data_IF_589263690644
#
_entry.id   IF_589263690644
#
_cell.length_a   1.000
_cell.length_b   1.000
_cell.length_c   1.000
_cell.angle_alpha   90.00
_cell.angle_beta   90.00
_cell.angle_gamma   90.00
#
_symmetry.space_group_name_H-M   'P 1'
#
loop_
_entity.id
_entity.type
_entity.pdbx_description
1 polymer ?
#
# COMPACT_ATOMS: atom_id res chain seq x y z
N UNK A 1 15.19 6.38 -14.36
CA UNK A 1 13.87 6.72 -13.80
C UNK A 1 14.69 8.05 -13.19
N UNK A 2 14.34 9.06 -12.97
CA UNK A 2 14.25 10.22 -11.79
C UNK A 2 13.97 9.73 -10.78
N UNK A 3 14.66 9.82 -9.44
CA UNK A 3 14.79 9.31 -8.14
C UNK A 3 13.34 9.80 -7.69
N UNK A 4 12.15 9.13 -7.16
CA UNK A 4 11.28 9.63 -6.33
C UNK A 4 12.07 10.29 -5.06
N UNK A 5 11.60 11.54 -4.90
CA UNK A 5 12.05 12.26 -3.38
C UNK A 5 10.51 11.97 -2.67
N UNK A 6 11.37 11.38 -1.37
CA UNK A 6 9.88 11.00 -0.14
C UNK A 6 10.36 12.08 0.85
N UNK A 7 9.48 12.57 1.23
CA UNK A 7 9.75 14.04 2.50
C UNK A 7 8.89 13.79 3.64
N UNK A 8 9.38 13.29 4.95
CA UNK A 8 8.57 13.13 6.18
C UNK A 8 8.24 14.64 6.51
N UNK A 9 7.11 14.90 6.51
CA UNK A 9 6.96 16.83 6.75
C UNK A 9 7.42 17.05 8.04
N UNK A 10 8.05 18.38 8.17
CA UNK A 10 7.73 19.18 9.67
C UNK A 10 6.85 19.91 9.54
N UNK A 11 6.29 20.31 8.72
CA UNK A 11 5.18 20.86 8.53
C UNK A 11 4.40 21.49 7.10
N UNK A 12 3.19 20.73 6.93
CA UNK A 12 2.75 20.76 5.37
C UNK A 12 2.93 22.19 4.55
N UNK A 13 2.65 23.15 4.92
CA UNK A 13 2.38 24.42 4.09
C UNK A 13 3.94 24.48 3.72
N UNK A 14 4.66 24.73 4.36
CA UNK A 14 6.15 24.74 4.07
C UNK A 14 6.95 23.69 2.88
N UNK A 15 6.51 22.07 3.49
CA UNK A 15 6.87 21.15 2.55
C UNK A 15 6.19 21.15 1.33
N UNK A 16 5.09 21.55 1.27
CA UNK A 16 4.68 21.85 0.01
C UNK A 16 5.01 22.74 -1.26
N UNK A 17 5.30 24.03 -0.19
CA UNK A 17 4.96 25.20 -0.95
C UNK A 17 6.78 25.11 -1.88
N UNK A 18 7.39 24.74 -1.21
CA UNK A 18 8.93 24.15 -1.80
C UNK A 18 9.06 22.72 -2.53
N UNK A 19 8.09 22.29 -3.04
CA UNK A 19 8.02 20.52 -3.29
C UNK A 19 7.16 21.35 -4.89
N UNK A 20 6.01 22.73 -4.31
CA UNK A 20 5.21 23.01 -6.18
C UNK A 20 6.78 23.82 -6.41
N UNK A 21 7.30 24.59 -5.71
CA UNK A 21 8.52 25.38 -6.55
C UNK A 21 9.94 24.71 -6.92
N UNK A 22 9.70 23.57 -6.92
CA UNK A 22 10.91 22.49 -7.37
C UNK A 22 10.27 21.94 -8.93
N UNK A 23 8.59 22.20 -9.06
CA UNK A 23 8.02 21.52 -10.35
C UNK A 23 7.75 23.21 -10.98
N UNK A 24 8.19 23.30 -12.12
CA UNK A 24 7.91 24.60 -12.93
C UNK A 24 6.57 23.98 -13.70
N UNK A 25 5.47 24.79 -13.52
CA UNK A 25 3.89 24.61 -13.68
C UNK A 25 3.81 26.25 -14.84
N UNK A 26 2.93 25.42 -15.23
CA UNK A 26 1.80 26.65 -15.97
C UNK A 26 0.39 26.99 -15.16
N UNK A 27 -0.26 25.78 -14.86
CA UNK A 27 -1.65 25.54 -14.03
C UNK A 27 -0.52 24.37 -12.95
N UNK A 28 -2.15 24.60 -12.23
CA UNK A 28 -1.66 23.74 -11.01
C UNK A 28 -3.16 22.99 -10.70
N UNK A 29 -3.08 21.75 -10.16
CA UNK A 29 -4.32 21.38 -10.04
C UNK A 29 -4.21 20.08 -8.69
N UNK A 30 -5.24 20.48 -7.65
CA UNK A 30 -5.77 19.44 -6.73
C UNK A 30 -6.54 18.06 -6.92
N UNK A 31 -6.10 16.74 -6.89
CA UNK A 31 -6.96 15.98 -7.32
C UNK A 31 -7.01 15.12 -5.37
N UNK A 32 -8.71 15.20 -5.47
CA UNK A 32 -9.18 14.51 -3.98
C UNK A 32 -10.50 13.11 -4.31
N UNK A 33 -10.69 12.45 -3.18
CA UNK A 33 -11.62 11.36 -3.55
C UNK A 33 -12.57 12.65 -2.66
N UNK A 34 -14.15 12.67 -2.82
CA UNK A 34 -15.21 13.10 -2.04
C UNK A 34 -15.12 13.03 -0.12
N UNK A 35 -13.82 12.05 0.20
CA UNK A 35 -13.88 12.02 1.95
C UNK A 35 -12.40 12.72 2.15
N UNK A 36 -11.58 12.87 1.19
CA UNK A 36 -10.41 13.57 1.39
C UNK A 36 -10.49 15.03 1.64
N UNK A 37 -11.49 14.79 -0.10
CA UNK A 37 -12.25 16.79 -0.06
C UNK A 37 -12.47 17.34 0.94
N UNK A 38 -13.40 16.37 1.99
CA UNK A 38 -14.25 17.09 3.05
C UNK A 38 -12.92 17.21 4.42
N UNK A 39 -12.06 16.00 4.64
CA UNK A 39 -11.30 16.17 5.80
C UNK A 39 -9.72 16.48 5.78
N UNK A 40 -9.23 16.32 4.30
CA UNK A 40 -7.81 16.71 4.53
C UNK A 40 -7.68 18.29 3.30
N UNK A 41 -8.41 18.11 2.24
CA UNK A 41 -8.10 19.98 1.67
C UNK A 41 -8.43 20.94 2.64
N UNK A 42 -8.57 20.95 3.75
CA UNK A 42 -9.19 22.01 4.60
C UNK A 42 -8.02 22.64 5.26
N UNK A 43 -6.76 21.24 5.51
CA UNK A 43 -5.46 21.24 5.68
C UNK A 43 -4.86 22.08 4.74
N UNK A 44 -5.00 22.77 3.52
CA UNK A 44 -4.14 23.21 2.76
C UNK A 44 -4.35 24.74 2.72
N UNK A 45 -5.56 25.04 3.08
CA UNK A 45 -6.72 26.40 3.54
C UNK A 45 -5.41 27.48 3.99
N UNK A 46 -5.20 28.65 2.74
CA UNK A 46 -4.49 29.53 3.44
C UNK A 46 -2.75 29.84 2.72
N UNK A 47 -2.16 28.37 2.01
CA UNK A 47 -1.06 28.02 1.13
C UNK A 47 -0.74 29.31 0.10
N UNK A 48 -0.31 30.11 0.51
CA UNK A 48 -0.33 30.91 -0.95
C UNK A 48 0.05 30.23 -2.53
N UNK A 49 1.03 29.32 -2.42
CA UNK A 49 1.45 28.86 -3.52
C UNK A 49 -0.01 27.83 -4.20
N UNK A 50 -1.06 27.71 -3.47
CA UNK A 50 -2.29 26.74 -4.25
C UNK A 50 -3.39 27.58 -4.46
N UNK A 51 -3.46 29.20 -4.17
CA UNK A 51 -4.71 30.11 -4.21
C UNK A 51 -5.05 30.19 -5.48
N UNK A 52 -4.31 29.61 -6.74
CA UNK A 52 -5.01 29.64 -8.21
C UNK A 52 -5.32 28.10 -8.20
N UNK A 53 -5.17 27.21 -7.86
CA UNK A 53 -5.01 25.92 -7.58
C UNK A 53 -6.66 25.46 -8.22
N UNK A 54 -6.50 24.38 -9.59
CA UNK A 54 -8.08 23.65 -9.83
C UNK A 54 -8.32 22.69 -9.25
N UNK A 55 -9.48 22.44 -8.47
CA UNK A 55 -9.94 21.40 -7.96
C UNK A 55 -10.65 20.14 -8.80
N UNK A 56 -9.91 18.74 -8.76
CA UNK A 56 -10.84 17.89 -9.32
C UNK A 56 -11.25 16.78 -8.06
N UNK A 57 -12.77 16.55 -7.68
CA UNK A 57 -13.20 15.63 -7.04
C UNK A 57 -13.79 14.36 -7.66
N UNK A 58 -13.52 13.72 -7.30
CA UNK A 58 -13.75 11.89 -7.59
C UNK A 58 -14.39 11.24 -6.52
N UNK A 59 -15.19 10.49 -6.66
CA UNK A 59 -15.88 9.31 -5.85
C UNK A 59 -14.77 8.72 -4.97
N UNK A 60 -15.35 8.63 -3.87
CA UNK A 60 -14.53 7.92 -2.14
C UNK A 60 -14.39 6.14 -2.90
N UNK A 61 -13.87 5.63 -2.33
CA UNK A 61 -13.50 4.08 -2.29
C UNK A 61 -12.96 3.61 -3.57
N UNK A 62 -12.36 2.33 -3.42
CA UNK A 62 -11.91 1.11 -4.31
C UNK A 62 -12.52 1.00 -5.45
N UNK A 63 -13.46 1.31 -5.27
CA UNK A 63 -14.69 0.92 -6.35
C UNK A 63 -14.74 1.83 -7.46
N UNK A 64 -14.04 3.28 -7.34
CA UNK A 64 -13.66 4.08 -8.07
C UNK A 64 -12.24 4.30 -8.81
N UNK A 65 -11.36 3.13 -8.65
CA UNK A 65 -10.16 2.72 -9.23
C UNK A 65 -10.71 2.46 -10.66
N UNK A 66 -11.17 3.09 -11.21
CA UNK A 66 -11.76 2.34 -12.77
C UNK A 66 -11.26 2.78 -13.77
N UNK A 67 -11.52 2.76 -15.14
CA UNK A 67 -11.58 3.48 -16.64
C UNK A 67 -12.81 4.79 -16.29
N UNK A 68 -13.19 4.66 -16.22
CA UNK A 68 -15.07 5.82 -15.90
C UNK A 68 -14.17 6.95 -15.05
N UNK A 69 -13.63 6.66 -13.49
CA UNK A 69 -12.96 7.85 -13.40
C UNK A 69 -12.17 8.33 -13.55
N UNK A 70 -10.91 7.55 -14.15
CA UNK A 70 -9.89 8.30 -14.79
C UNK A 70 -10.00 8.92 -16.27
N UNK A 71 -11.19 8.55 -17.27
CA UNK A 71 -11.20 9.64 -18.04
C UNK A 71 -11.88 10.47 -17.82
N UNK A 72 -12.82 10.51 -16.13
CA UNK A 72 -13.08 11.91 -15.72
C UNK A 72 -12.13 12.82 -15.34
N UNK A 73 -11.03 12.22 -14.51
CA UNK A 73 -9.87 13.04 -14.52
C UNK A 73 -9.45 13.57 -15.50
N UNK A 74 -9.11 12.74 -16.62
CA UNK A 74 -8.77 13.74 -18.18
C UNK A 74 -9.22 14.18 -18.35
N UNK A 75 -10.77 14.34 -18.65
CA UNK A 75 -11.59 15.68 -19.21
C UNK A 75 -11.45 16.87 -18.35
N UNK A 76 -11.61 16.46 -17.06
CA UNK A 76 -11.60 17.88 -15.96
C UNK A 76 -10.41 18.66 -16.29
N UNK A 77 -8.92 17.90 -16.49
CA UNK A 77 -7.99 18.53 -16.98
C UNK A 77 -7.98 19.09 -18.50
N UNK A 78 -8.29 18.47 -18.80
CA UNK A 78 -8.72 18.90 -20.35
C UNK A 78 -9.37 20.54 -20.38
N UNK A 79 -11.45 19.98 -20.03
CA UNK A 79 -11.52 21.53 -20.19
C UNK A 79 -11.68 22.56 -18.86
N UNK A 80 -10.44 22.42 -17.85
CA UNK A 80 -9.59 23.25 -17.37
C UNK A 80 -8.84 23.73 -17.93
N UNK A 81 -8.05 23.25 -19.13
CA UNK A 81 -6.98 24.04 -19.79
C UNK A 81 -5.37 23.60 -19.56
N UNK A 82 -5.35 22.30 -18.89
CA UNK A 82 -4.17 21.65 -18.40
C UNK A 82 -3.38 21.64 -19.81
N UNK A 83 -2.07 22.04 -19.60
CA UNK A 83 -0.71 21.69 -20.71
C UNK A 83 -0.22 20.58 -19.90
N UNK A 84 0.68 20.55 -21.09
CA UNK A 84 2.40 19.66 -20.69
C UNK A 84 2.88 19.75 -19.64
N UNK A 85 2.97 20.85 -19.24
CA UNK A 85 3.73 22.02 -17.62
C UNK A 85 2.90 21.83 -17.00
N UNK A 86 1.66 21.34 -17.02
CA UNK A 86 1.19 21.32 -15.85
C UNK A 86 1.06 20.42 -14.43
N UNK A 87 0.93 20.69 -12.95
CA UNK A 87 0.98 20.23 -12.06
C UNK A 87 -0.04 19.57 -11.40
N UNK A 88 -0.09 18.57 -11.18
CA UNK A 88 -1.08 17.40 -10.67
C UNK A 88 -0.62 16.87 -8.85
N UNK A 89 -0.96 17.79 -8.04
CA UNK A 89 -1.31 17.49 -6.62
C UNK A 89 -2.11 16.16 -6.27
N UNK A 90 -1.98 14.79 -6.24
CA UNK A 90 -3.11 13.91 -5.75
C UNK A 90 -2.94 14.03 -3.73
N UNK A 91 -3.97 14.70 -3.52
CA UNK A 91 -4.21 14.57 -2.04
C UNK A 91 -5.61 13.71 -1.54
N UNK A 92 -5.08 12.10 -0.96
CA UNK A 92 -5.74 11.28 -0.70
C UNK A 92 -4.94 9.73 -0.23
N UNK A 93 -5.81 8.96 -0.08
CA UNK A 93 -5.16 7.43 -0.06
C UNK A 93 -4.35 6.95 -1.08
N UNK A 94 -4.59 5.39 -1.40
CA UNK A 94 -4.13 4.72 -2.17
C UNK A 94 -5.07 4.83 -3.43
N UNK A 95 -5.79 4.70 -3.24
CA UNK A 95 -6.78 4.87 -4.41
C UNK A 95 -6.80 6.56 -5.41
N UNK A 96 -6.50 7.67 -4.73
CA UNK A 96 -6.41 8.55 -5.08
C UNK A 96 -4.81 8.62 -5.67
N UNK A 97 -3.95 8.31 -5.02
CA UNK A 97 -2.25 8.50 -5.26
C UNK A 97 -2.16 7.61 -6.98
N UNK A 98 -2.57 5.99 -6.88
CA UNK A 98 -2.57 5.43 -7.68
C UNK A 98 -2.97 5.71 -8.65
N UNK A 99 -4.72 6.44 -9.33
CA UNK A 99 -5.24 6.75 -10.46
C UNK A 99 -4.86 8.22 -11.05
N UNK A 100 -4.52 8.97 -9.87
CA UNK A 100 -4.31 10.58 -10.21
C UNK A 100 -2.92 10.07 -10.52
N UNK A 101 -1.69 9.33 -9.84
CA UNK A 101 -0.31 9.22 -10.32
C UNK A 101 -0.54 8.50 -12.37
N UNK A 102 -1.61 7.87 -12.27
CA UNK A 102 -1.57 6.86 -13.54
C UNK A 102 -2.31 8.03 -14.86
N UNK A 103 -3.41 8.90 -14.38
CA UNK A 103 -3.87 9.96 -14.86
C UNK A 103 -2.87 11.14 -15.36
N UNK A 104 -1.84 11.62 -14.50
CA UNK A 104 -1.04 12.72 -15.23
C UNK A 104 -0.19 11.79 -15.30
N UNK A 105 0.67 10.00 -15.50
CA UNK A 105 1.50 9.97 -16.26
C UNK A 105 0.84 9.58 -18.10
N UNK A 106 -0.36 9.34 -18.18
CA UNK A 106 -0.77 9.66 -19.43
C UNK A 106 -1.63 10.42 -20.19
N UNK A 107 -2.01 11.65 -19.32
CA UNK A 107 -2.50 12.81 -19.97
C UNK A 107 -0.87 13.13 -20.28
N UNK A 108 -1.53 14.16 -21.98
CA UNK A 108 -0.73 14.58 -22.98
C UNK A 108 0.93 13.47 -23.08
N UNK A 109 1.20 12.76 -22.55
CA UNK A 109 2.28 11.53 -22.52
C UNK A 109 2.98 11.90 -21.09
N UNK A 110 1.87 12.88 -20.15
CA UNK A 110 2.67 12.90 -19.06
C UNK A 110 3.07 14.15 -18.96
N UNK A 111 2.21 14.42 -17.47
CA UNK A 111 2.69 15.79 -16.56
C UNK A 111 3.47 15.60 -15.23
N UNK A 112 3.47 16.79 -14.33
CA UNK A 112 4.17 16.47 -13.15
C UNK A 112 3.25 16.16 -11.91
N UNK A 113 3.68 15.42 -11.50
CA UNK A 113 2.45 14.92 -10.37
C UNK A 113 3.25 14.54 -8.69
N UNK A 114 2.70 15.34 -8.11
CA UNK A 114 2.96 15.59 -6.32
C UNK A 114 2.15 14.00 -5.71
N UNK A 115 2.36 13.83 -4.88
CA UNK A 115 1.65 12.81 -4.15
C UNK A 115 1.35 13.26 -2.63
N UNK A 116 0.60 13.64 -2.43
CA UNK A 116 0.31 14.05 -0.69
C UNK A 116 -0.72 12.57 -0.05
N UNK A 117 -0.63 11.79 0.58
CA UNK A 117 -1.27 10.67 0.85
C UNK A 117 -1.20 10.77 2.26
N UNK A 118 -2.80 10.41 2.55
CA UNK A 118 -3.63 10.60 3.81
C UNK A 118 -3.91 9.60 4.55
N UNK A 119 -4.21 8.32 3.98
CA UNK A 119 -3.98 7.44 4.84
C UNK A 119 -2.31 6.77 5.09
N UNK A 120 -2.88 5.73 6.30
CA UNK A 120 -1.35 5.00 6.42
C UNK A 120 -1.19 3.62 5.61
N UNK A 121 -1.52 3.46 5.26
CA UNK A 121 -1.43 2.66 3.82
C UNK A 121 -0.60 3.44 2.65
N UNK A 122 -1.33 4.45 2.53
CA UNK A 122 -0.67 5.48 1.06
C UNK A 122 0.68 5.73 1.23
N UNK A 123 0.87 6.11 2.66
CA UNK A 123 2.00 6.76 3.07
C UNK A 123 3.41 5.85 2.79
N UNK A 124 3.24 4.55 3.78
CA UNK A 124 4.05 3.60 3.43
C UNK A 124 4.48 2.51 2.48
N UNK A 125 3.19 2.60 1.89
CA UNK A 125 3.33 1.74 0.48
C UNK A 125 2.84 1.78 -0.77
N UNK A 126 1.64 2.36 -1.23
CA UNK A 126 1.38 2.67 -2.46
C UNK A 126 1.80 3.95 -3.19
N UNK A 127 1.76 5.03 -2.54
CA UNK A 127 2.82 6.13 -2.56
C UNK A 127 4.07 5.99 -2.99
N UNK A 128 4.74 5.46 -2.80
CA UNK A 128 6.01 5.27 -2.97
C UNK A 128 6.62 3.82 -3.63
N UNK A 129 7.22 4.18 -4.59
CA UNK A 129 8.09 3.05 -5.65
C UNK A 129 7.29 3.36 -7.15
N UNK A 130 6.55 4.12 -7.60
CA UNK A 130 6.08 4.76 -8.71
C UNK A 130 5.08 3.78 -9.08
N UNK A 131 4.64 2.92 -8.57
CA UNK A 131 3.24 1.90 -9.29
C UNK A 131 2.26 2.64 -8.74
N UNK A 132 1.52 2.73 -10.32
CA UNK A 132 0.27 3.36 -10.72
C UNK A 132 -0.52 2.58 -11.16
N UNK A 133 -1.88 3.23 -11.42
CA UNK A 133 -2.81 2.29 -12.17
C UNK A 133 -4.27 2.16 -11.68
N UNK A 134 -4.95 1.54 -12.36
CA UNK A 134 -6.42 1.36 -12.31
C UNK A 134 -6.57 -0.44 -11.85
N UNK A 135 -8.07 -0.82 -11.32
CA UNK A 135 -8.68 -1.79 -11.49
C UNK A 135 -9.44 -1.94 -12.83
N UNK A 136 -9.36 -3.15 -13.62
CA UNK A 136 -10.11 -3.34 -14.28
C UNK A 136 -10.30 -4.53 -14.89
N UNK A 137 -12.32 -5.41 -15.42
CA UNK A 137 -12.52 -6.28 -15.42
C UNK A 137 -12.45 -7.26 -13.88
N UNK A 138 -12.74 -6.29 -13.02
CA UNK A 138 -12.92 -6.80 -11.58
C UNK A 138 -11.37 -7.52 -11.17
N UNK A 139 -10.07 -7.45 -11.75
CA UNK A 139 -8.63 -7.22 -11.39
C UNK A 139 -8.64 -5.89 -10.77
N UNK A 140 -7.63 -6.09 -9.53
CA UNK A 140 -7.25 -5.10 -8.47
C UNK A 140 -5.61 -4.92 -9.73
N UNK A 141 -5.64 -3.41 -9.74
CA UNK A 141 -4.24 -2.71 -10.05
C UNK A 141 -4.18 -3.30 -11.51
N UNK A 142 -4.82 -4.02 -12.47
CA UNK A 142 -4.74 -4.46 -13.84
C UNK A 142 -3.94 -3.72 -14.61
N UNK A 143 -4.05 -2.41 -14.99
CA UNK A 143 -3.77 -1.50 -15.90
C UNK A 143 -2.77 -0.58 -15.18
N UNK A 144 -1.58 -0.13 -15.41
CA UNK A 144 -1.08 0.87 -15.05
C UNK A 144 0.74 1.12 -15.78
N UNK A 145 1.19 1.79 -15.12
CA UNK A 145 2.43 2.20 -15.33
C UNK A 145 3.71 2.39 -13.96
N UNK A 146 5.20 2.17 -14.48
CA UNK A 146 5.79 2.45 -13.47
C UNK A 146 6.28 4.05 -13.79
N UNK A 147 5.54 4.94 -13.13
CA UNK A 147 5.96 6.40 -13.14
C UNK A 147 6.05 7.31 -11.73
N UNK A 148 7.59 7.25 -11.33
CA UNK A 148 7.14 7.83 -10.11
C UNK A 148 7.08 9.10 -9.93
N UNK A 149 6.37 9.65 -8.91
CA UNK A 149 6.09 10.93 -8.28
C UNK A 149 7.16 12.08 -7.96
N UNK A 150 7.27 13.22 -8.86
CA UNK A 150 8.22 14.17 -8.71
C UNK A 150 8.63 14.32 -6.67
N UNK A 151 7.71 14.05 -6.26
CA UNK A 151 7.70 14.14 -4.66
C UNK A 151 6.56 13.61 -4.29
N UNK A 152 6.67 12.69 -2.79
CA UNK A 152 6.21 12.16 -2.03
C UNK A 152 6.11 12.59 -0.65
N UNK A 153 4.66 13.68 -0.10
CA UNK A 153 4.79 14.80 0.98
C UNK A 153 4.22 13.61 2.27
N UNK A 154 4.70 13.20 3.36
CA UNK A 154 4.44 12.77 4.11
C UNK A 154 3.97 13.06 5.32
N UNK A 155 2.62 13.78 5.53
CA UNK A 155 2.37 14.60 6.62
C UNK A 155 1.23 13.16 7.48
N UNK A 156 1.96 13.43 9.24
CA UNK A 156 1.39 12.17 9.45
C UNK A 156 0.03 12.93 10.41
N UNK A 157 -0.43 14.07 10.46
CA UNK A 157 -1.48 14.83 11.02
C UNK A 157 -2.82 14.04 10.59
N UNK A 158 -2.85 13.73 8.65
CA UNK A 158 -3.90 13.56 8.31
C UNK A 158 -4.52 12.13 9.07
N UNK A 159 -3.54 11.10 9.51
CA UNK A 159 -3.37 10.15 10.49
C UNK A 159 -4.69 10.35 12.18
N UNK A 160 -5.01 11.57 12.30
CA UNK A 160 -5.47 12.08 13.15
C UNK A 160 -6.82 11.68 13.07
N UNK A 161 -7.51 12.44 11.47
CA UNK A 161 -8.93 11.77 11.21
C UNK A 161 -9.20 10.47 10.38
N UNK A 162 -8.09 9.79 10.76
CA UNK A 162 -8.15 8.15 9.86
C UNK A 162 -9.29 7.53 10.83
N UNK A 163 -9.61 6.64 10.24
CA UNK A 163 -10.61 5.58 11.23
C UNK A 163 -9.74 4.37 11.35
N UNK A 164 -10.19 3.34 12.71
CA UNK A 164 -9.55 2.92 13.31
C UNK A 164 -9.29 1.12 12.21
N UNK A 165 -10.09 1.07 11.03
CA UNK A 165 -9.73 -0.15 10.18
C UNK A 165 -8.84 0.22 8.96
N UNK A 166 -9.07 1.55 8.98
CA UNK A 166 -7.76 2.05 7.45
C UNK A 166 -6.44 2.49 8.52
N UNK A 167 -6.10 2.41 9.39
CA UNK A 167 -5.30 2.82 10.29
C UNK A 167 -3.96 1.39 10.59
N UNK A 168 -5.44 0.15 10.79
CA UNK A 168 -5.06 -1.26 10.76
C UNK A 168 -4.87 -1.54 9.46
N UNK A 169 -5.12 -1.41 8.51
CA UNK A 169 -5.14 -1.59 6.92
C UNK A 169 -3.60 -0.92 6.60
N UNK A 170 -2.89 0.61 7.10
CA UNK A 170 -1.61 0.43 6.73
C UNK A 170 -0.85 -0.43 7.34
N UNK A 171 -1.08 -0.28 9.24
CA UNK A 171 0.03 -0.85 9.70
C UNK A 171 0.52 -2.29 9.77
N UNK A 172 -0.35 -3.25 9.14
CA UNK A 172 -0.01 -4.17 8.31
C UNK A 172 1.40 -4.27 7.72
N UNK A 173 1.16 -3.57 6.55
CA UNK A 173 2.25 -3.06 5.76
C UNK A 173 3.48 -2.67 6.96
N UNK A 174 3.30 -1.94 7.70
CA UNK A 174 4.40 -1.40 8.45
C UNK A 174 5.20 -2.72 9.30
N UNK A 175 3.55 -3.81 9.76
CA UNK A 175 4.57 -5.02 10.30
C UNK A 175 5.12 -5.88 8.96
N UNK A 176 4.54 -6.08 8.15
CA UNK A 176 6.00 -6.56 6.79
C UNK A 176 6.84 -5.56 6.97
N UNK A 177 7.19 -4.79 7.22
CA UNK A 177 8.47 -3.79 6.62
C UNK A 177 9.52 -3.95 7.50
N UNK A 178 8.72 -4.26 9.51
CA UNK A 178 9.47 -4.97 10.47
C UNK A 178 9.97 -5.94 10.21
N UNK A 179 9.51 -7.09 9.55
CA UNK A 179 9.63 -8.19 9.28
C UNK A 179 10.88 -8.90 8.12
N UNK A 180 10.87 -7.82 7.07
CA UNK A 180 11.76 -8.02 6.33
C UNK A 180 13.23 -6.98 6.34
N UNK A 181 13.44 -6.05 7.58
CA UNK A 181 14.00 -5.41 7.69
C UNK A 181 15.00 -5.97 9.27
N UNK A 182 14.46 -5.20 10.27
CA UNK A 182 15.52 -5.95 11.58
C UNK A 182 14.43 -6.12 12.32
N UNK A 183 15.38 -7.07 13.70
CA UNK A 183 14.63 -7.42 14.86
C UNK A 183 14.23 -6.29 15.71
N UNK A 184 14.75 -4.87 15.44
CA UNK A 184 14.73 -3.78 16.29
C UNK A 184 12.94 -3.23 15.82
N UNK A 185 13.33 -3.12 14.69
CA UNK A 185 12.33 -2.38 13.96
C UNK A 185 10.75 -3.36 14.16
N UNK A 186 11.14 -4.53 13.83
CA UNK A 186 9.87 -5.56 14.25
C UNK A 186 9.34 -5.23 16.04
N UNK A 187 10.43 -5.61 16.84
CA UNK A 187 9.90 -5.41 18.28
C UNK A 187 9.18 -3.92 18.61
N UNK A 188 9.36 -3.18 17.92
CA UNK A 188 9.46 -1.71 18.11
C UNK A 188 7.67 -1.82 17.49
N UNK A 189 7.44 -2.54 16.53
CA UNK A 189 5.67 -2.37 15.67
C UNK A 189 5.55 -3.24 16.78
N UNK A 190 5.88 -4.54 16.87
CA UNK A 190 5.04 -4.78 17.84
C UNK A 190 4.47 -4.63 19.99
N UNK A 191 5.23 -3.80 19.73
CA UNK A 191 5.00 -3.10 21.55
C UNK A 191 4.31 -1.66 20.97
N UNK A 192 4.28 -1.10 20.02
CA UNK A 192 3.41 0.09 19.87
C UNK A 192 1.92 0.13 20.44
N UNK A 193 1.66 0.57 21.17
CA UNK A 193 0.21 0.96 21.80
C UNK A 193 -0.79 1.83 20.65
N UNK A 194 -1.47 0.77 20.36
CA UNK A 194 -1.88 1.13 19.21
C UNK A 194 -3.84 1.72 19.47
N UNK A 195 -3.73 1.50 20.94
CA UNK A 195 -5.02 2.29 21.68
C UNK A 195 -4.84 3.15 21.91
N UNK A 196 -3.78 4.08 22.16
CA UNK A 196 -2.97 5.26 22.83
C UNK A 196 -2.57 5.41 22.01
N UNK A 197 -2.68 5.86 20.33
CA UNK A 197 -1.31 6.45 19.81
C UNK A 197 -0.54 8.04 19.82
N UNK A 198 0.66 7.51 20.15
CA UNK A 198 1.47 8.52 20.28
C UNK A 198 1.71 8.98 18.59
N UNK A 199 1.46 9.86 18.32
CA UNK A 199 1.56 10.19 17.07
C UNK A 199 2.81 11.00 16.45
N UNK A 200 3.93 11.54 18.08
CA UNK A 200 5.15 11.40 17.71
C UNK A 200 6.34 10.16 17.00
N UNK A 201 5.87 9.50 17.77
CA UNK A 201 6.31 8.13 17.77
C UNK A 201 6.26 7.51 16.75
N UNK A 202 4.49 7.49 16.02
CA UNK A 202 4.36 6.93 15.24
C UNK A 202 4.99 7.67 13.85
N UNK A 203 4.92 9.11 13.57
CA UNK A 203 5.76 9.54 12.76
C UNK A 203 6.93 9.00 12.56
N UNK A 204 7.63 8.77 13.39
CA UNK A 204 9.23 8.49 13.40
C UNK A 204 9.04 6.89 12.71
N UNK A 205 8.22 5.94 12.91
CA UNK A 205 7.73 4.83 12.80
C UNK A 205 7.40 4.55 11.36
N UNK A 206 6.85 5.79 11.01
CA UNK A 206 6.49 6.02 9.48
C UNK A 206 7.62 5.96 8.72
N UNK A 207 8.54 7.08 9.07
CA UNK A 207 9.85 7.14 8.43
C UNK A 207 10.68 6.06 8.58
N UNK A 208 11.02 5.19 9.03
CA UNK A 208 11.57 4.02 9.23
C UNK A 208 11.00 3.07 8.17
N UNK A 209 9.91 2.49 8.28
CA UNK A 209 9.12 2.12 6.98
C UNK A 209 9.27 2.70 5.91
N UNK A 210 9.03 3.72 5.49
CA UNK A 210 9.23 4.20 4.51
C UNK A 210 10.25 3.92 4.33
N UNK A 211 11.57 4.34 4.93
CA UNK A 211 13.04 4.10 4.34
C UNK A 211 12.79 2.56 4.08
N UNK A 212 12.68 1.49 4.54
CA UNK A 212 12.68 0.25 4.01
C UNK A 212 12.41 0.04 2.96
N UNK A 213 11.07 0.56 2.69
CA UNK A 213 10.44 0.49 0.90
C UNK A 213 11.33 1.23 0.06
N UNK A 214 11.73 2.20 0.47
CA UNK A 214 12.50 3.14 -0.21
C UNK A 214 14.40 2.42 -0.85
N UNK A 215 14.73 2.24 0.10
CA UNK A 215 15.83 1.14 -0.26
C UNK A 215 15.48 -0.37 -1.23
N UNK A 216 14.62 -0.70 -0.73
CA UNK A 216 14.07 -1.98 -1.70
C UNK A 216 13.54 -1.85 -3.08
N UNK A 217 12.97 -0.19 -3.42
CA UNK A 217 12.85 0.35 -4.82
C UNK A 217 13.89 0.59 -5.36
N UNK A 218 15.04 1.19 -4.13
CA UNK A 218 16.14 1.96 -5.26
C UNK A 218 16.87 0.37 -5.61
N UNK A 219 17.32 -0.60 -5.15
CA UNK A 219 17.71 -1.47 -5.61
C UNK A 219 16.88 -2.31 -6.78
N UNK A 220 16.09 -2.81 -6.91
CA UNK A 220 15.45 -2.90 -7.64
C UNK A 220 13.67 -2.32 -8.14
N UNK A 221 13.73 -1.81 -8.91
CA UNK A 221 12.21 -0.03 -9.26
C UNK A 221 11.40 -1.60 -10.21
N UNK A 222 11.90 -2.03 -10.79
CA UNK A 222 11.17 -2.90 -12.06
C UNK A 222 10.65 -4.92 -10.93
N UNK A 223 10.68 -4.69 -10.02
CA UNK A 223 10.25 -5.67 -9.16
C UNK A 223 11.15 -7.41 -9.77
N UNK A 224 11.98 -7.47 -10.39
CA UNK A 224 12.70 -8.59 -11.07
C UNK A 224 13.57 -10.01 -9.82
N UNK A 225 13.81 -8.81 -8.68
CA UNK A 225 14.56 -9.33 -7.69
C UNK A 225 14.40 -8.97 -6.57
N UNK A 226 14.90 -8.51 -5.78
CA UNK A 226 14.94 -8.08 -3.92
C UNK A 226 13.20 -7.49 -3.90
N UNK A 227 12.96 -6.44 -5.22
CA UNK A 227 11.47 -6.16 -4.61
C UNK A 227 10.36 -6.87 -3.92
N UNK A 228 10.27 -8.12 -4.76
CA UNK A 228 9.52 -9.39 -4.63
C UNK A 228 9.60 -9.30 -2.76
N UNK A 229 10.68 -9.35 -1.94
CA UNK A 229 10.61 -8.75 -0.59
C UNK A 229 9.12 -8.22 -0.51
N UNK A 230 8.74 -7.44 -0.98
CA UNK A 230 7.16 -6.13 -0.39
C UNK A 230 6.63 -7.56 -0.63
N UNK A 231 6.48 -8.75 -1.10
CA UNK A 231 5.37 -9.46 -1.28
C UNK A 231 5.26 -10.40 0.06
N UNK A 232 5.97 -10.71 1.06
CA UNK A 232 5.87 -11.27 2.26
C UNK A 232 4.39 -11.17 2.78
N UNK A 233 3.45 -12.22 2.70
CA UNK A 233 2.24 -12.20 3.51
C UNK A 233 1.03 -11.59 2.25
N UNK A 234 1.79 -11.72 1.08
CA UNK A 234 0.89 -11.38 0.11
C UNK A 234 0.47 -12.57 -1.17
N UNK A 235 1.06 -13.63 -1.15
CA UNK A 235 0.26 -14.85 -2.12
C UNK A 235 -0.87 -15.05 -1.23
N UNK A 236 -0.68 -15.47 -0.02
CA UNK A 236 -1.92 -15.94 0.80
C UNK A 236 -3.32 -14.70 0.64
N UNK A 237 -2.40 -13.41 1.45
CA UNK A 237 -3.83 -12.32 1.50
C UNK A 237 -4.39 -11.90 0.02
N UNK A 238 -3.83 -12.07 -0.78
CA UNK A 238 -4.73 -12.03 -1.71
C UNK A 238 -5.52 -13.00 -2.15
N UNK A 239 -5.44 -13.93 -2.40
CA UNK A 239 -6.01 -15.29 -2.33
C UNK A 239 -7.64 -14.98 -1.08
N UNK A 240 -6.97 -14.72 0.06
CA UNK A 240 -8.39 -14.10 0.93
C UNK A 240 -9.09 -13.40 0.40
N UNK A 241 -8.73 -12.11 0.23
CA UNK A 241 -9.33 -11.01 -0.75
C UNK A 241 -9.92 -11.39 -1.34
N UNK A 242 -9.69 -12.40 -2.52
CA UNK A 242 -10.55 -12.75 -3.96
C UNK A 242 -11.23 -12.92 -3.19
N UNK A 243 -11.26 -14.42 -2.42
CA UNK A 243 -12.41 -15.29 -1.87
C UNK A 243 -13.16 -14.04 -1.12
N UNK A 244 -13.23 -13.27 -0.10
CA UNK A 244 -13.64 -12.34 0.33
C UNK A 244 -14.87 -11.64 -0.53
N UNK A 245 -14.46 -11.22 -1.34
CA UNK A 245 -14.64 -10.87 -2.39
C UNK A 245 -15.95 -11.31 -3.48
N UNK A 246 -15.32 -12.87 -3.67
CA UNK A 246 -16.63 -13.71 -4.19
C UNK A 246 -17.30 -13.85 -3.13
N UNK A 247 -17.43 -13.94 -1.97
CA UNK A 247 -18.31 -14.06 -0.90
C UNK A 247 -19.34 -12.66 -0.77
N UNK A 248 -18.93 -11.94 -1.50
CA UNK A 248 -19.46 -10.63 -1.04
C UNK A 248 -19.53 -9.53 0.07
N UNK A 249 -18.69 -10.07 0.95
CA UNK A 249 -17.39 -9.44 1.99
C UNK A 249 -16.57 -8.84 2.15
N UNK A 250 -16.32 -8.03 1.27
CA UNK A 250 -15.07 -7.49 0.96
C UNK A 250 -14.32 -7.30 2.42
N UNK A 251 -12.91 -7.36 2.05
CA UNK A 251 -12.09 -6.58 3.46
C UNK A 251 -10.95 -5.52 2.81
N UNK A 252 -10.23 -4.90 4.01
CA UNK A 252 -9.54 -3.77 3.74
C UNK A 252 -8.13 -4.97 3.08
N UNK A 253 -7.24 -4.47 2.82
CA UNK A 253 -6.04 -5.10 2.04
C UNK A 253 -5.25 -5.45 2.83
N UNK A 254 -4.56 -4.61 4.00
CA UNK A 254 -3.75 -4.64 5.19
C UNK A 254 -4.55 -5.93 5.92
N UNK A 255 -5.88 -5.57 6.02
CA UNK A 255 -6.02 -7.40 6.88
C UNK A 255 -6.09 -8.33 6.38
N UNK A 256 -5.99 -8.82 5.09
CA UNK A 256 -5.92 -9.86 4.17
C UNK A 256 -4.30 -10.10 4.33
N UNK A 257 -3.23 -9.01 4.03
CA UNK A 257 -1.71 -9.21 4.28
C UNK A 257 -1.34 -9.55 5.56
N UNK A 258 -2.11 -9.08 6.87
CA UNK A 258 -2.35 -9.21 8.43
C UNK A 258 -2.15 -10.82 8.14
N UNK A 259 -3.64 -11.38 7.69
CA UNK A 259 -4.09 -12.80 7.73
C UNK A 259 -2.56 -14.00 6.86
N UNK A 260 -2.40 -13.31 5.76
CA UNK A 260 -1.40 -13.68 5.19
C UNK A 260 -0.02 -13.87 5.94
N UNK A 261 0.53 -12.91 6.32
CA UNK A 261 1.89 -13.16 7.17
C UNK A 261 1.90 -14.63 8.43
N UNK A 262 0.52 -14.36 8.58
CA UNK A 262 0.36 -15.55 9.68
C UNK A 262 0.44 -16.79 8.67
N UNK A 263 0.11 -17.20 7.65
CA UNK A 263 0.12 -17.96 6.80
C UNK A 263 1.30 -18.65 6.23
N UNK A 264 2.28 -16.86 5.70
CA UNK A 264 3.28 -17.43 5.29
C UNK A 264 4.66 -17.58 6.52
N UNK A 265 4.27 -17.37 7.32
CA UNK A 265 5.59 -17.09 9.01
C UNK A 265 5.31 -18.56 9.21
N UNK A 266 4.25 -19.55 9.06
CA UNK A 266 3.97 -21.03 9.49
C UNK A 266 5.11 -21.37 8.29
N UNK A 267 4.61 -21.46 6.81
CA UNK A 267 6.08 -21.72 5.68
C UNK A 267 7.43 -21.68 6.40
N UNK A 268 7.24 -20.32 6.33
CA UNK A 268 8.99 -20.06 6.78
C UNK A 268 9.65 -20.64 8.06
N UNK A 269 8.53 -21.30 8.78
CA UNK A 269 8.73 -21.74 10.03
C UNK A 269 9.32 -23.35 9.67
N UNK A 270 8.63 -23.86 8.77
CA UNK A 270 8.57 -25.38 8.58
C UNK A 270 9.33 -25.38 7.26
N UNK A 271 9.67 -24.67 6.75
CA UNK A 271 10.89 -24.55 5.34
C UNK A 271 12.11 -23.95 5.50
N UNK A 272 12.46 -23.12 5.83
CA UNK A 272 13.37 -21.89 6.10
C UNK A 272 13.98 -22.08 7.64
N UNK A 273 13.36 -22.10 8.27
CA UNK A 273 13.70 -22.27 10.20
C UNK A 273 13.54 -21.24 10.80
N UNK A 274 12.56 -20.40 9.95
CA UNK A 274 12.20 -19.19 11.03
C UNK A 274 11.81 -19.50 12.47
N UNK A 275 12.18 -18.50 13.35
CA UNK A 275 11.73 -18.39 14.83
C UNK A 275 10.79 -18.46 15.26
N UNK A 276 10.28 -19.41 16.17
CA UNK A 276 9.08 -19.95 16.80
C UNK A 276 8.63 -18.38 17.04
N UNK A 277 8.89 -18.48 17.93
CA UNK A 277 9.05 -17.20 18.79
C UNK A 277 8.74 -15.89 18.35
N UNK A 278 9.05 -15.96 17.64
CA UNK A 278 8.78 -14.36 16.15
C UNK A 278 8.01 -14.77 15.35
N UNK A 279 7.53 -15.76 15.01
CA UNK A 279 6.59 -16.18 14.38
C UNK A 279 5.38 -15.92 15.40
N UNK A 280 5.37 -16.76 16.71
CA UNK A 280 4.41 -16.75 17.54
C UNK A 280 3.48 -15.09 18.37
N UNK A 281 4.96 -14.07 18.32
CA UNK A 281 4.66 -13.07 18.59
C UNK A 281 3.86 -12.23 17.70
N UNK A 282 4.50 -12.13 16.26
CA UNK A 282 3.74 -11.77 15.45
C UNK A 282 2.04 -12.18 15.19
N UNK A 283 2.22 -13.72 15.24
CA UNK A 283 0.46 -14.33 15.05
C UNK A 283 -0.26 -13.63 16.13
N UNK A 284 0.20 -13.38 17.51
CA UNK A 284 -0.50 -12.86 18.41
C UNK A 284 -1.05 -11.63 18.37
N UNK A 285 0.17 -10.71 17.80
CA UNK A 285 -0.33 -8.91 17.58
C UNK A 285 -1.38 -9.52 16.48
N UNK A 286 -1.35 -10.58 15.56
CA UNK A 286 -2.40 -10.13 14.22
C UNK A 286 -3.46 -10.66 14.71
N UNK A 287 -4.05 -11.46 15.47
CA UNK A 287 -4.98 -11.97 16.37
C UNK A 287 -5.51 -10.88 17.03
N UNK A 288 -5.02 -10.15 18.00
CA UNK A 288 -5.34 -9.42 18.55
C UNK A 288 -6.12 -7.93 17.98
N UNK A 289 -5.22 -7.39 17.13
CA UNK A 289 -5.32 -6.13 16.22
C UNK A 289 -6.35 -6.35 15.00
N UNK A 290 -6.59 -8.07 14.59
CA UNK A 290 -7.28 -8.24 12.97
C UNK A 290 -8.20 -9.10 13.40
N UNK A 291 -8.31 -9.55 14.47
CA UNK A 291 -8.99 -11.01 14.14
C UNK A 291 -8.50 -12.08 13.52
N UNK A 292 -9.95 -12.58 12.57
CA UNK A 292 -9.49 -13.83 12.25
C UNK A 292 -10.56 -13.97 10.37
N UNK A 293 -9.50 -13.84 9.73
CA UNK A 293 -10.68 -14.40 8.28
C UNK A 293 -11.31 -16.71 8.65
N UNK A 294 -12.31 -15.74 8.15
CA UNK A 294 -13.28 -17.38 8.30
C UNK A 294 -13.05 -18.27 7.21
N UNK A 295 -12.95 -19.42 7.03
CA UNK A 295 -13.05 -19.78 5.89
C UNK A 295 -12.88 -21.74 6.32
N UNK A 296 -13.66 -22.26 5.59
CA UNK A 296 -13.35 -23.80 5.90
C UNK A 296 -13.17 -24.71 5.18
N UNK A 297 -12.48 -25.86 5.36
CA UNK A 297 -11.77 -27.36 4.43
C UNK A 297 -12.30 -26.89 3.26
N UNK A 298 -13.22 -26.97 3.03
CA UNK A 298 -13.70 -27.19 1.23
C UNK A 298 -13.48 -26.14 0.53
N UNK A 299 -13.47 -24.99 0.88
CA UNK A 299 -13.22 -23.89 0.61
C UNK A 299 -10.90 -23.83 0.04
N UNK A 300 -10.76 -24.63 0.39
CA UNK A 300 -8.99 -24.74 0.46
C UNK A 300 -8.72 -25.10 -1.12
N UNK A 301 -9.08 -25.63 -1.53
CA UNK A 301 -8.96 -25.97 -3.58
C UNK A 301 -9.27 -24.13 -3.99
N UNK A 302 -10.25 -23.64 -3.33
CA UNK A 302 -10.51 -22.54 -4.16
C UNK A 302 -9.32 -21.58 -3.58
N UNK A 303 -9.26 -21.36 -2.36
CA UNK A 303 -8.07 -21.08 -2.34
C UNK A 303 -6.63 -20.99 -2.92
N UNK A 304 -5.98 -22.48 -2.94
CA UNK A 304 -5.41 -23.27 -3.84
C UNK A 304 -5.28 -22.72 -5.14
N UNK A 305 -6.31 -22.45 -5.99
CA UNK A 305 -6.52 -22.23 -7.56
C UNK A 305 -6.11 -20.46 -7.33
N UNK A 306 -6.98 -19.66 -6.36
CA UNK A 306 -6.67 -17.98 -6.11
C UNK A 306 -5.24 -18.12 -6.32
N UNK A 307 -4.61 -18.72 -5.40
CA UNK A 307 -2.98 -18.29 -5.18
C UNK A 307 -2.20 -18.49 -6.50
N UNK A 308 -2.72 -19.83 -7.30
CA UNK A 308 -1.99 -19.78 -8.62
C UNK A 308 -2.22 -18.70 -9.46
N UNK A 309 -3.43 -17.85 -9.18
CA UNK A 309 -3.86 -17.09 -10.41
C UNK A 309 -2.87 -15.75 -10.22
N UNK A 310 -2.34 -15.31 -8.98
CA UNK A 310 -1.26 -14.63 -9.04
C UNK A 310 -0.64 -13.78 -9.42
N UNK A 311 -0.38 -12.64 -10.09
CA UNK A 311 0.35 -12.19 -11.23
C UNK A 311 2.33 -12.70 -11.25
N UNK A 312 2.35 -13.00 -10.12
CA UNK A 312 3.83 -13.22 -9.64
C UNK A 312 4.20 -15.01 -9.67
N UNK A 313 2.74 -15.54 -9.79
CA UNK A 313 3.28 -16.85 -10.46
C UNK A 313 3.43 -17.08 -12.26
N UNK A 314 4.18 -18.00 -12.28
CA UNK A 314 4.66 -18.54 -13.55
C UNK A 314 4.55 -20.14 -14.17
N UNK A 315 3.46 -20.47 -14.84
CA UNK A 315 3.33 -21.73 -15.07
C UNK A 315 2.64 -22.42 -13.95
N UNK A 316 1.93 -21.95 -13.34
CA UNK A 316 1.17 -22.16 -12.15
C UNK A 316 1.56 -22.77 -11.32
N UNK A 317 3.02 -23.12 -10.76
CA UNK A 317 4.13 -22.77 -9.89
C UNK A 317 3.54 -21.37 -8.86
N UNK A 318 2.98 -21.69 -7.58
CA UNK A 318 2.58 -20.72 -6.48
C UNK A 318 3.97 -20.20 -5.91
N UNK A 319 4.19 -18.98 -5.71
CA UNK A 319 5.70 -18.69 -5.40
C UNK A 319 5.45 -17.55 -3.87
N UNK A 320 6.17 -18.03 -2.95
CA UNK A 320 6.08 -17.07 -1.91
C UNK A 320 7.43 -16.62 -1.85
N UNK A 321 7.24 -15.41 -1.17
CA UNK A 321 8.41 -14.83 -0.35
C UNK A 321 8.54 -15.28 1.10
N UNK A 322 9.36 -15.93 1.91
CA UNK A 322 9.60 -16.51 3.33
C UNK A 322 10.74 -16.17 3.85
N UNK A 323 10.70 -16.12 5.04
CA UNK A 323 11.94 -15.97 6.16
C UNK A 323 13.13 -16.67 6.65
N UNK A 324 13.89 -16.61 6.78
CA UNK A 324 15.14 -17.66 7.15
C UNK A 324 15.23 -16.67 8.68
N UNK A 325 15.32 -15.49 8.80
CA UNK A 325 14.95 -14.96 10.11
C UNK A 325 14.71 -13.34 9.63
N UNK A 326 14.17 -12.61 10.81
CA UNK A 326 13.55 -11.50 10.74
C UNK A 326 15.26 -10.76 9.59
N UNK A 327 14.77 -9.84 8.59
CA UNK A 327 15.32 -9.35 7.22
C UNK A 327 16.24 -10.24 6.56
N UNK A 328 16.24 -11.74 7.30
CA UNK A 328 16.89 -12.83 5.99
C UNK A 328 15.59 -13.09 5.15
N UNK A 329 15.98 -12.95 4.19
CA UNK A 329 14.78 -12.69 3.03
C UNK A 329 15.01 -14.26 1.92
N UNK A 330 14.06 -15.27 1.88
CA UNK A 330 14.17 -16.38 1.20
C UNK A 330 13.29 -16.22 0.05
N UNK A 331 13.59 -15.63 -0.97
CA UNK A 331 12.87 -15.41 -2.49
C UNK A 331 12.63 -16.45 -3.06
N UNK A 332 11.03 -16.13 -4.06
CA UNK A 332 10.66 -17.87 -5.19
C UNK A 332 10.91 -18.92 -4.32
N UNK A 333 10.34 -19.18 -2.82
CA UNK A 333 10.23 -20.50 -2.13
C UNK A 333 8.79 -21.14 -2.73
N UNK A 334 8.60 -22.17 -3.05
CA UNK A 334 7.68 -23.17 -3.55
C UNK A 334 7.32 -23.88 -2.36
N UNK A 335 5.87 -24.16 -2.11
CA UNK A 335 5.48 -25.35 -1.56
C UNK A 335 4.30 -26.00 -2.16
N UNK A 336 4.48 -27.54 -1.81
CA UNK A 336 3.41 -28.59 -2.83
C UNK A 336 2.19 -27.98 -1.80
N UNK A 337 1.15 -28.87 -2.80
CA UNK A 337 -1.16 -28.74 -2.23
C UNK A 337 -0.80 -29.16 -0.58
N UNK A 338 -0.04 -30.14 -0.51
CA UNK A 338 -0.24 -31.35 0.86
C UNK A 338 0.03 -29.60 1.89
N UNK A 339 1.44 -29.17 1.79
CA UNK A 339 1.81 -28.40 2.84
C UNK A 339 0.85 -26.98 2.58
N UNK A 340 0.19 -26.49 1.64
CA UNK A 340 0.08 -25.04 1.74
C UNK A 340 -1.87 -25.93 2.56
N UNK A 341 -2.49 -26.83 2.53
CA UNK A 341 -3.58 -27.45 3.20
C UNK A 341 -3.23 -27.73 4.98
N UNK A 342 -1.93 -27.89 5.20
CA UNK A 342 -1.32 -27.67 6.70
C UNK A 342 -1.62 -26.50 7.02
N UNK A 343 -0.96 -25.62 6.28
CA UNK A 343 -0.93 -24.36 6.36
C UNK A 343 -1.76 -23.40 6.53
N UNK A 344 -3.59 -23.46 6.04
CA UNK A 344 -4.49 -23.57 6.19
C UNK A 344 -5.21 -23.93 7.33
N UNK A 345 -5.02 -25.00 7.78
CA UNK A 345 -5.28 -26.18 9.15
C UNK A 345 -4.55 -25.09 10.25
N UNK A 346 -3.29 -25.00 10.54
CA UNK A 346 -2.80 -24.23 11.18
C UNK A 346 -3.33 -22.89 11.59
N UNK A 347 -3.45 -21.86 9.99
CA UNK A 347 -4.48 -20.95 10.21
C UNK A 347 -5.57 -20.68 11.17
N UNK A 348 -6.41 -21.68 10.65
CA UNK A 348 -8.03 -21.83 11.65
C UNK A 348 -7.69 -22.50 12.66
N UNK A 349 -7.08 -23.25 13.33
CA UNK A 349 -6.47 -23.19 14.49
C UNK A 349 -5.88 -22.42 15.39
N UNK A 350 -4.64 -21.33 15.05
CA UNK A 350 -4.26 -20.76 16.06
C UNK A 350 -5.68 -19.16 15.93
N UNK A 351 -6.35 -18.59 14.67
CA UNK A 351 -6.73 -17.63 14.52
C UNK A 351 -8.31 -18.01 15.35
N UNK A 352 -8.64 -18.76 15.07
CA UNK A 352 -9.98 -19.36 15.29
C UNK A 352 -10.53 -19.34 16.39
#
# INVERSE_FOLDING_TARGET
MSKQEVILCEGLANSLTHAIAKCPHDKLFILTDEHTHRLCRPHLDGIPALEEAEEIIIGAEDVHKNMETLAAVWQALSEKGASRHSLLINLGGGMVTDLGGFAASTFKRGIAYINVPTTLLAMVDASVGGKTGINFNGLKNEIGVFAPAACVLLETEFLRSLDAHNFFSGYAEMLKHGLISTPEHLAELLAFDTEKIDYALLKSMVGRSVQVKERIVEEDPLEHGIRKALNLGHTVGHAFESLALAERRPVLHGYAVAWGLVCELYLSYIKTGFPKDKMRQTIQFVKENYGSFTFNCKQYDQLYELMKHDKKNTAGVINFTLLKEVGDICLNQTADKETIFEMFDFYRECMG
#
